data_IF_250649581946
#
_entry.id   IF_250649581946
#
_cell.length_a   1.000
_cell.length_b   1.000
_cell.length_c   1.000
_cell.angle_alpha   90.00
_cell.angle_beta   90.00
_cell.angle_gamma   90.00
#
_symmetry.space_group_name_H-M   'P 1'
#
loop_
_entity.id
_entity.type
_entity.pdbx_description
1 polymer ?
#
# COMPACT_ATOMS: atom_id res chain seq x y z
N UNK A 1 29.36 4.50 4.14
CA UNK A 1 28.25 3.95 3.89
C UNK A 1 28.84 2.46 3.89
N UNK A 2 30.20 2.19 3.16
CA UNK A 2 30.38 0.69 3.25
C UNK A 2 30.97 0.08 4.66
N UNK A 3 31.30 0.81 5.24
CA UNK A 3 31.63 0.05 6.78
C UNK A 3 30.51 -0.30 7.65
N UNK A 4 29.33 0.09 7.43
CA UNK A 4 27.69 -0.12 8.13
C UNK A 4 27.48 -1.29 7.43
N UNK A 5 27.12 -1.07 6.17
CA UNK A 5 27.09 -2.68 4.85
C UNK A 5 28.27 -3.73 5.41
N UNK A 6 29.37 -3.26 5.53
CA UNK A 6 29.76 -4.95 6.13
C UNK A 6 29.40 -5.14 7.33
N UNK A 7 29.75 -3.91 8.63
CA UNK A 7 28.70 -4.52 9.75
C UNK A 7 27.74 -5.32 9.72
N UNK A 8 26.43 -4.86 8.96
CA UNK A 8 25.37 -5.66 8.42
C UNK A 8 25.43 -7.05 7.99
N UNK A 9 26.16 -6.88 7.10
CA UNK A 9 26.25 -8.19 6.62
C UNK A 9 27.17 -9.44 7.31
N UNK A 10 28.17 -8.66 8.45
CA UNK A 10 28.42 -9.34 9.33
C UNK A 10 27.55 -9.79 10.36
N UNK A 11 26.43 -9.14 10.57
CA UNK A 11 25.51 -9.00 11.66
C UNK A 11 24.49 -9.98 11.11
N UNK A 12 24.56 -10.44 9.85
CA UNK A 12 23.71 -11.55 9.73
C UNK A 12 24.19 -12.93 9.16
N UNK A 13 25.35 -13.59 9.01
CA UNK A 13 26.52 -14.36 8.98
C UNK A 13 26.24 -14.61 10.34
N UNK A 14 26.50 -13.85 11.69
CA UNK A 14 26.43 -14.44 12.56
C UNK A 14 25.21 -14.81 13.25
N UNK A 15 24.10 -14.46 12.33
CA UNK A 15 22.73 -15.20 12.67
C UNK A 15 23.09 -16.50 12.20
N UNK A 16 23.33 -17.27 11.23
CA UNK A 16 23.64 -18.29 10.84
C UNK A 16 24.22 -19.50 11.72
N UNK A 17 25.63 -18.98 12.51
CA UNK A 17 26.40 -19.69 13.30
C UNK A 17 26.00 -20.17 14.20
N UNK A 18 24.46 -20.16 14.51
CA UNK A 18 23.81 -20.79 15.70
C UNK A 18 22.72 -21.78 15.59
N UNK A 19 23.29 -22.44 14.13
CA UNK A 19 22.75 -23.64 14.31
C UNK A 19 23.23 -24.64 14.35
N UNK A 20 23.24 -24.74 16.02
CA UNK A 20 23.40 -26.44 16.03
C UNK A 20 22.42 -27.30 16.23
N UNK A 21 22.32 -27.78 16.20
CA UNK A 21 20.95 -28.77 15.83
C UNK A 21 20.36 -29.75 17.10
N UNK A 22 19.89 -28.76 17.74
CA UNK A 22 18.85 -28.86 18.91
C UNK A 22 17.61 -29.70 18.27
N UNK A 23 17.05 -30.88 18.66
CA UNK A 23 15.95 -31.63 17.83
C UNK A 23 15.20 -31.80 18.83
N UNK A 24 14.32 -29.81 17.87
CA UNK A 24 13.24 -29.43 18.53
C UNK A 24 12.04 -29.91 18.13
N UNK A 25 11.11 -30.69 19.39
CA UNK A 25 9.58 -30.92 18.43
C UNK A 25 9.23 -30.10 17.73
N UNK A 26 8.44 -30.69 16.57
CA UNK A 26 8.15 -29.95 15.52
C UNK A 26 6.58 -30.22 16.01
N UNK A 27 6.38 -28.44 15.62
CA UNK A 27 4.67 -28.49 15.93
C UNK A 27 4.19 -28.54 14.93
N UNK A 28 2.74 -29.17 14.78
CA UNK A 28 2.31 -28.90 14.08
C UNK A 28 2.50 -30.01 12.55
N UNK A 29 3.28 -31.39 12.73
CA UNK A 29 4.09 -31.94 11.45
C UNK A 29 3.19 -32.38 10.27
N UNK A 30 2.10 -32.13 10.32
CA UNK A 30 1.23 -33.13 9.26
C UNK A 30 0.37 -31.82 8.93
N UNK A 31 0.60 -29.89 9.18
CA UNK A 31 -0.49 -28.91 8.67
C UNK A 31 -0.04 -28.94 7.19
N UNK A 32 1.15 -28.89 6.90
CA UNK A 32 1.52 -28.66 5.67
C UNK A 32 1.26 -29.73 4.62
N UNK A 33 0.68 -30.70 4.70
CA UNK A 33 -0.13 -31.40 3.77
C UNK A 33 -1.37 -31.18 3.62
N UNK A 34 -2.01 -30.64 4.28
CA UNK A 34 -3.41 -30.12 3.97
C UNK A 34 -3.27 -29.49 2.92
N UNK A 35 -4.79 -29.64 1.80
CA UNK A 35 -4.76 -28.90 0.09
C UNK A 35 -5.21 -27.49 0.83
N UNK A 36 -5.88 -27.46 1.74
CA UNK A 36 -6.43 -25.89 1.91
C UNK A 36 -6.22 -25.35 3.52
N UNK A 37 -5.87 -23.91 3.64
CA UNK A 37 -5.28 -23.53 5.01
C UNK A 37 -6.25 -22.17 4.82
N UNK A 38 -6.97 -22.05 5.65
CA UNK A 38 -7.74 -20.72 5.97
C UNK A 38 -7.09 -19.97 7.27
N UNK A 39 -7.11 -18.53 7.45
CA UNK A 39 -6.70 -17.88 8.31
C UNK A 39 -7.20 -16.86 8.93
N UNK A 40 -6.93 -16.07 9.66
CA UNK A 40 -7.05 -14.19 9.88
C UNK A 40 -6.03 -13.81 9.49
N UNK A 41 -6.41 -12.57 9.19
CA UNK A 41 -5.33 -11.56 8.94
C UNK A 41 -5.51 -10.13 10.19
N UNK A 42 -4.12 -9.73 10.54
CA UNK A 42 -4.32 -8.29 10.83
C UNK A 42 -3.42 -7.78 10.36
N UNK A 43 -3.29 -6.15 10.24
CA UNK A 43 -2.05 -5.64 9.62
C UNK A 43 -1.81 -4.01 9.39
N UNK A 44 -0.97 -3.57 9.09
CA UNK A 44 -0.64 -2.28 9.28
C UNK A 44 -0.15 -1.77 7.67
N UNK A 45 -0.57 -0.65 7.68
CA UNK A 45 0.04 -0.13 5.82
C UNK A 45 0.23 1.14 5.80
N UNK A 46 1.23 0.93 4.99
CA UNK A 46 1.46 3.05 4.30
C UNK A 46 1.41 2.95 2.98
N UNK A 47 0.27 3.93 3.31
CA UNK A 47 -0.03 4.19 1.31
C UNK A 47 0.70 5.62 1.11
N UNK A 48 1.51 5.37 -0.21
CA UNK A 48 2.05 6.85 -0.37
C UNK A 48 1.55 6.94 -1.79
N UNK A 49 0.54 8.23 -2.31
CA UNK A 49 0.08 8.42 -3.52
C UNK A 49 1.20 9.53 -3.96
N UNK A 50 2.34 9.25 -5.18
CA UNK A 50 2.78 10.37 -5.62
C UNK A 50 2.05 10.98 -7.09
N UNK A 51 1.92 12.06 -6.24
CA UNK A 51 1.77 13.09 -7.66
C UNK A 51 2.04 14.13 -8.57
N UNK A 52 1.87 13.95 -10.23
CA UNK A 52 2.69 14.29 -11.16
C UNK A 52 2.40 15.52 -10.92
N UNK A 53 2.53 16.73 -10.40
CA UNK A 53 2.22 17.74 -10.79
C UNK A 53 2.31 18.95 -12.20
N UNK A 54 1.19 19.43 -12.72
CA UNK A 54 1.54 20.16 -14.00
C UNK A 54 1.99 21.31 -14.44
N UNK A 55 2.32 21.79 -13.60
CA UNK A 55 3.36 22.96 -13.47
C UNK A 55 2.67 24.17 -13.30
N UNK A 56 2.90 26.07 -14.33
CA UNK A 56 2.08 26.47 -14.46
C UNK A 56 1.34 26.10 -15.92
N UNK A 57 0.03 26.79 -15.39
CA UNK A 57 -1.15 27.15 -16.93
C UNK A 57 -1.75 27.95 -16.98
N UNK A 58 -2.09 27.84 -17.91
CA UNK A 58 -3.39 28.92 -18.36
C UNK A 58 -4.87 28.33 -18.11
N UNK A 59 -5.47 29.05 -16.81
CA UNK A 59 -7.00 28.74 -16.89
C UNK A 59 -8.03 29.97 -17.26
N UNK A 60 -9.07 29.59 -17.32
CA UNK A 60 -10.29 30.17 -18.13
C UNK A 60 -10.91 30.63 -16.58
N UNK A 61 -10.82 31.51 -16.24
CA UNK A 61 -11.85 31.68 -14.81
C UNK A 61 -13.56 31.89 -15.08
N UNK A 62 -14.29 31.41 -13.71
CA UNK A 62 -15.55 31.73 -14.91
C UNK A 62 -16.38 32.67 -15.46
N UNK A 63 -15.49 33.88 -15.14
CA UNK A 63 -15.95 35.61 -15.58
C UNK A 63 -15.29 35.31 -16.99
N UNK A 64 -14.57 34.26 -17.58
CA UNK A 64 -13.80 34.42 -18.76
C UNK A 64 -12.42 34.94 -18.89
N UNK A 65 -11.93 35.04 -17.71
CA UNK A 65 -10.62 35.85 -17.68
C UNK A 65 -9.64 34.90 -17.33
N UNK A 66 -8.31 34.58 -18.12
CA UNK A 66 -7.47 33.46 -18.59
C UNK A 66 -6.37 34.73 -17.14
N UNK A 67 -5.97 33.54 -16.87
CA UNK A 67 -5.38 34.02 -15.96
C UNK A 67 -4.00 32.37 -15.13
N UNK A 68 -2.71 32.65 -15.42
CA UNK A 68 -1.60 31.54 -15.25
C UNK A 68 -1.98 30.88 -13.44
N UNK A 69 -2.30 29.91 -13.17
CA UNK A 69 -2.29 29.27 -11.85
C UNK A 69 -0.90 28.43 -11.94
N UNK A 70 -0.38 28.14 -10.88
CA UNK A 70 0.69 27.37 -10.38
C UNK A 70 0.72 26.66 -8.87
N UNK A 71 -0.87 25.63 -9.18
CA UNK A 71 -0.40 24.92 -7.71
C UNK A 71 0.06 23.78 -7.61
N UNK A 72 0.84 23.05 -6.58
CA UNK A 72 1.01 22.15 -6.49
C UNK A 72 0.50 21.83 -4.81
N UNK A 73 0.32 20.12 -5.56
CA UNK A 73 -0.19 19.46 -5.04
C UNK A 73 0.74 18.47 -3.96
N UNK A 74 1.07 18.55 -2.78
CA UNK A 74 1.67 17.18 -1.72
C UNK A 74 1.01 16.80 -0.40
N UNK A 75 1.28 14.93 -0.84
CA UNK A 75 0.93 14.49 0.50
C UNK A 75 1.68 15.22 1.65
N UNK A 76 1.18 15.26 2.38
CA UNK A 76 2.18 15.66 3.86
C UNK A 76 3.05 14.93 4.42
N UNK A 77 2.68 13.75 4.95
CA UNK A 77 2.50 12.50 6.28
C UNK A 77 2.19 11.27 4.94
N UNK A 78 3.23 10.35 5.71
CA UNK A 78 2.79 8.57 5.92
C UNK A 78 2.13 8.28 7.07
N UNK A 79 0.93 8.14 6.70
CA UNK A 79 -0.47 7.76 7.87
C UNK A 79 -0.46 6.56 7.80
N UNK A 80 0.36 5.97 8.75
CA UNK A 80 -0.35 4.12 9.10
C UNK A 80 -2.29 3.96 9.42
N UNK A 81 -2.27 3.11 8.31
CA UNK A 81 -3.46 2.28 8.37
C UNK A 81 -3.43 1.25 8.93
N UNK A 82 -4.61 0.73 9.19
CA UNK A 82 -5.12 -0.78 9.70
C UNK A 82 -5.93 -1.29 8.68
N UNK A 83 -4.98 -3.00 8.52
CA UNK A 83 -5.87 -3.72 7.52
C UNK A 83 -6.07 -5.01 8.36
N UNK A 84 -7.32 -5.42 7.85
CA UNK A 84 -7.71 -6.97 8.54
C UNK A 84 -8.63 -7.49 7.39
N UNK A 85 -8.55 -8.78 7.36
CA UNK A 85 -9.06 -9.64 6.17
C UNK A 85 -9.14 -11.46 6.69
N UNK A 86 -9.04 -12.18 5.86
CA UNK A 86 -8.98 -13.62 5.74
C UNK A 86 -8.10 -13.91 4.84
N UNK A 87 -7.45 -15.10 5.17
CA UNK A 87 -6.73 -15.81 4.19
C UNK A 87 -7.49 -17.36 4.31
N UNK A 88 -6.85 -17.25 2.59
CA UNK A 88 -7.58 -18.50 2.02
C UNK A 88 -5.93 -18.89 0.94
N UNK A 89 -5.44 -20.53 1.38
CA UNK A 89 -4.47 -21.09 0.72
C UNK A 89 -4.38 -22.16 0.13
N UNK A 90 -4.19 -22.21 -1.11
CA UNK A 90 -4.53 -23.95 -2.00
C UNK A 90 -3.31 -24.26 -1.92
N UNK A 91 -2.52 -25.36 -1.59
CA UNK A 91 -1.50 -26.01 -1.89
C UNK A 91 -1.35 -26.63 -3.19
N UNK A 92 -0.32 -26.12 -3.99
CA UNK A 92 -0.27 -26.69 -5.63
C UNK A 92 0.42 -27.92 -5.14
N UNK A 93 1.80 -27.64 -4.75
CA UNK A 93 2.83 -28.66 -4.35
C UNK A 93 3.59 -28.56 -3.19
N UNK A 94 4.60 -29.01 -2.90
CA UNK A 94 5.45 -29.19 -2.07
C UNK A 94 5.58 -27.84 -1.58
N UNK A 95 6.16 -27.01 -2.18
CA UNK A 95 6.53 -25.80 -2.46
C UNK A 95 5.84 -24.53 -2.93
N UNK A 96 4.60 -24.99 -3.70
CA UNK A 96 3.84 -23.97 -4.19
C UNK A 96 2.31 -24.07 -3.80
N UNK A 97 2.10 -22.71 -3.56
CA UNK A 97 0.39 -22.39 -3.02
C UNK A 97 0.45 -21.10 -3.99
N UNK A 98 -1.26 -21.11 -3.82
CA UNK A 98 -1.77 -19.95 -4.62
C UNK A 98 -2.79 -19.86 -3.48
N UNK A 99 -2.34 -18.59 -3.09
CA UNK A 99 -3.07 -17.60 -2.04
C UNK A 99 -4.12 -16.56 -2.29
N UNK A 100 -5.29 -16.13 -1.28
CA UNK A 100 -6.30 -15.38 -1.84
C UNK A 100 -6.59 -15.14 -0.42
N UNK A 101 -6.47 -13.18 -0.41
CA UNK A 101 -6.58 -12.49 1.02
C UNK A 101 -7.59 -11.31 0.87
N UNK A 102 -9.02 -11.60 0.98
CA UNK A 102 -9.47 -10.21 0.78
C UNK A 102 -9.32 -9.70 2.36
N UNK A 103 -9.17 -8.36 2.05
CA UNK A 103 -8.67 -7.79 3.02
C UNK A 103 -8.90 -6.21 2.86
N UNK A 104 -9.58 -5.59 3.92
CA UNK A 104 -9.87 -4.41 3.90
C UNK A 104 -9.23 -3.75 4.72
N UNK A 105 -8.22 -2.50 4.25
CA UNK A 105 -7.55 -1.52 4.37
C UNK A 105 -8.31 -0.08 4.71
N UNK A 106 -8.04 0.63 6.13
CA UNK A 106 -8.87 1.75 6.64
C UNK A 106 -7.47 2.67 6.54
N UNK A 107 -7.50 3.76 6.41
CA UNK A 107 -6.60 5.02 6.39
C UNK A 107 -7.07 6.04 6.32
N UNK A 108 -5.90 7.25 6.20
CA UNK A 108 -6.35 8.41 5.93
C UNK A 108 -5.31 9.31 4.85
N UNK A 109 -5.04 10.21 4.48
CA UNK A 109 -3.97 10.91 3.92
C UNK A 109 -4.75 12.41 4.43
N UNK A 110 -3.47 13.25 4.49
CA UNK A 110 -3.94 14.59 4.45
C UNK A 110 -3.13 15.26 3.50
N UNK A 111 -3.51 16.07 2.34
CA UNK A 111 -3.20 16.32 0.64
C UNK A 111 -2.91 18.04 1.30
N UNK A 112 -1.71 18.92 1.01
CA UNK A 112 -1.50 20.07 1.00
C UNK A 112 -1.71 21.06 -0.72
N UNK A 113 -2.08 21.85 -1.12
CA UNK A 113 -1.89 22.57 -2.20
C UNK A 113 -1.64 23.67 -1.95
N UNK A 114 -0.42 23.98 -2.51
CA UNK A 114 -0.02 25.32 -2.50
C UNK A 114 -0.53 25.80 -3.61
N UNK A 115 -0.91 27.62 -3.90
CA UNK A 115 -1.09 27.85 -5.09
C UNK A 115 0.36 28.98 -4.96
N UNK A 116 1.26 29.11 -5.88
CA UNK A 116 2.53 30.22 -6.08
C UNK A 116 2.19 31.15 -6.37
N UNK A 117 1.05 31.64 -7.17
CA UNK A 117 0.69 32.83 -7.72
C UNK A 117 -0.29 33.69 -6.62
N UNK A 118 -0.75 32.99 -5.93
CA UNK A 118 -1.72 33.56 -5.08
C UNK A 118 -1.27 33.79 -3.47
N UNK A 119 -0.66 34.80 -3.50
CA UNK A 119 -0.23 35.40 -1.62
C UNK A 119 -0.97 35.66 -0.83
N UNK A 120 -1.20 35.27 0.23
CA UNK A 120 -1.55 36.13 1.35
C UNK A 120 -1.33 37.65 1.80
N UNK A 121 -2.28 38.10 2.85
CA UNK A 121 -1.72 39.35 2.87
C UNK A 121 -0.07 39.51 3.94
N UNK A 122 0.57 38.22 4.41
CA UNK A 122 1.97 38.25 4.76
C UNK A 122 2.54 38.16 3.53
N UNK A 123 2.34 37.56 2.56
CA UNK A 123 3.02 37.59 1.23
C UNK A 123 3.41 35.91 1.32
N UNK A 124 2.82 34.96 1.54
CA UNK A 124 2.70 33.52 1.51
C UNK A 124 2.41 32.99 0.41
N UNK A 125 2.44 32.13 -0.03
CA UNK A 125 1.25 30.93 -0.69
C UNK A 125 0.15 30.60 -0.18
N UNK A 126 -1.16 30.82 -0.98
CA UNK A 126 -2.32 30.37 -0.31
C UNK A 126 -2.07 28.91 -0.21
N UNK A 127 -2.31 28.73 0.68
CA UNK A 127 -2.70 27.13 0.81
C UNK A 127 -4.23 26.46 0.91
N UNK A 128 -4.70 25.41 0.52
CA UNK A 128 -5.46 25.13 0.52
C UNK A 128 -5.28 23.35 1.25
N UNK A 129 -6.17 22.61 1.68
CA UNK A 129 -5.90 21.37 2.62
C UNK A 129 -7.32 20.41 2.48
N UNK A 130 -6.75 18.98 2.21
CA UNK A 130 -7.97 18.18 1.63
C UNK A 130 -6.98 17.30 2.63
N UNK A 131 -8.05 16.59 3.60
CA UNK A 131 -8.65 15.47 4.11
C UNK A 131 -8.87 14.27 3.32
N UNK A 132 -8.22 12.99 2.94
CA UNK A 132 -8.88 11.95 1.89
C UNK A 132 -9.09 10.79 3.54
N UNK A 133 -9.73 10.16 3.38
CA UNK A 133 -10.44 9.14 4.31
C UNK A 133 -10.05 8.05 2.78
N UNK A 134 -9.47 7.15 3.01
CA UNK A 134 -9.26 6.31 2.07
C UNK A 134 -9.51 5.04 3.18
N UNK A 135 -10.44 4.29 2.27
CA UNK A 135 -11.23 2.93 2.45
C UNK A 135 -11.28 2.08 1.48
N UNK A 136 -10.32 0.60 1.29
CA UNK A 136 -10.06 -0.32 0.28
C UNK A 136 -10.64 -1.46 0.63
N UNK A 137 -11.39 -2.01 -0.53
CA UNK A 137 -11.26 -3.94 0.00
C UNK A 137 -10.39 -4.41 -1.40
N UNK A 138 -9.40 -5.17 -0.79
CA UNK A 138 -8.11 -5.44 -2.05
C UNK A 138 -8.84 -7.10 -1.84
N UNK A 139 -8.28 -7.72 -3.39
CA UNK A 139 -8.89 -9.10 -3.32
C UNK A 139 -7.19 -9.68 -4.36
N UNK A 140 -6.50 -9.83 -3.21
CA UNK A 140 -5.13 -10.06 -3.68
C UNK A 140 -4.86 -11.62 -4.18
N UNK A 141 -4.48 -12.29 -5.01
CA UNK A 141 -4.24 -13.37 -5.82
C UNK A 141 -2.82 -13.47 -6.01
N UNK A 142 -2.42 -14.34 -4.44
CA UNK A 142 -0.55 -14.79 -5.02
C UNK A 142 -0.13 -16.08 -5.16
N UNK A 143 1.06 -16.34 -5.53
CA UNK A 143 1.57 -17.49 -6.18
C UNK A 143 3.03 -17.34 -4.57
N UNK A 144 2.74 -17.80 -3.87
CA UNK A 144 3.69 -18.06 -2.91
C UNK A 144 4.79 -19.15 -3.05
N UNK A 145 6.02 -19.30 -3.08
CA UNK A 145 7.14 -20.42 -2.80
C UNK A 145 7.74 -20.31 -1.85
N UNK A 146 7.20 -21.63 -0.37
CA UNK A 146 8.12 -21.31 0.04
C UNK A 146 8.86 -22.20 -0.02
N UNK A 147 10.16 -22.20 0.90
CA UNK A 147 11.26 -23.18 1.60
C UNK A 147 10.77 -24.63 1.94
N UNK A 148 11.38 -25.33 2.10
CA UNK A 148 11.21 -26.26 2.61
C UNK A 148 11.61 -26.13 4.40
N UNK A 149 10.32 -26.88 5.19
CA UNK A 149 10.19 -26.75 6.54
C UNK A 149 11.71 -26.69 7.39
N UNK A 150 12.21 -25.93 7.92
CA UNK A 150 13.30 -25.95 9.42
C UNK A 150 12.77 -25.91 10.57
N UNK A 151 12.55 -26.86 11.26
CA UNK A 151 12.04 -27.47 12.61
C UNK A 151 10.59 -26.24 12.29
N UNK A 152 10.62 -24.99 12.93
CA UNK A 152 9.49 -24.47 13.30
C UNK A 152 8.96 -23.36 12.67
N UNK A 153 10.35 -23.16 11.62
CA UNK A 153 10.15 -21.83 10.70
C UNK A 153 10.15 -22.40 8.85
N UNK A 154 9.49 -21.70 7.97
CA UNK A 154 9.38 -22.00 6.94
C UNK A 154 9.40 -20.42 6.08
N UNK A 155 10.53 -20.32 5.56
CA UNK A 155 10.51 -18.71 5.48
C UNK A 155 9.43 -18.73 3.75
N UNK A 156 9.44 -18.35 3.16
CA UNK A 156 8.70 -18.21 1.61
C UNK A 156 9.05 -16.52 1.27
N UNK A 157 9.04 -16.48 -0.24
CA UNK A 157 8.06 -15.15 -1.01
C UNK A 157 6.81 -15.33 -1.96
N UNK A 158 6.99 -14.27 -1.86
CA UNK A 158 5.09 -14.17 -3.13
C UNK A 158 5.13 -12.86 -4.13
N UNK A 159 4.75 -13.68 -4.78
CA UNK A 159 4.04 -12.46 -5.71
C UNK A 159 2.84 -12.43 -6.42
N UNK A 160 2.33 -11.57 -6.68
CA UNK A 160 0.71 -11.52 -7.12
C UNK A 160 0.22 -10.46 -8.07
N UNK A 161 -0.89 -9.91 -8.17
CA UNK A 161 -1.65 -9.52 -8.64
C UNK A 161 -2.97 -8.79 -7.35
N UNK A 162 -3.42 -7.53 -7.10
CA UNK A 162 -4.12 -7.06 -5.98
C UNK A 162 -4.83 -6.34 -6.76
N UNK A 163 -6.56 -6.52 -7.13
CA UNK A 163 -7.33 -5.46 -7.56
C UNK A 163 -7.86 -5.17 -6.00
N UNK A 164 -8.13 -3.53 -6.41
CA UNK A 164 -8.74 -3.01 -5.39
C UNK A 164 -9.92 -2.26 -5.46
N UNK A 165 -10.53 -1.70 -4.75
CA UNK A 165 -12.19 -1.26 -4.63
C UNK A 165 -11.77 0.14 -3.84
N UNK A 166 -11.36 1.41 -4.21
CA UNK A 166 -12.15 2.22 -3.52
C UNK A 166 -12.85 2.42 -2.73
N UNK A 167 -13.73 2.23 -1.29
CA UNK A 167 -15.41 3.22 -1.09
C UNK A 167 -15.35 4.22 -0.66
N UNK A 168 -14.31 4.98 -1.13
CA UNK A 168 -14.40 6.52 -0.07
C UNK A 168 -14.10 7.84 -1.44
N UNK A 169 -14.50 8.73 -0.87
CA UNK A 169 -14.29 9.65 -2.02
C UNK A 169 -15.66 10.58 -1.92
N UNK A 170 -15.62 11.30 -2.45
CA UNK A 170 -16.94 12.62 -1.65
C UNK A 170 -16.58 13.57 -3.49
N UNK A 171 -17.90 13.72 -3.63
CA UNK A 171 -17.88 14.76 -5.34
C UNK A 171 -17.46 16.08 -4.78
N UNK A 172 -17.32 16.38 -3.57
CA UNK A 172 -17.00 17.86 -3.17
C UNK A 172 -15.63 17.52 -3.24
N UNK A 173 -14.51 16.74 -3.02
CA UNK A 173 -12.98 16.52 -3.13
C UNK A 173 -12.41 17.15 -3.87
N UNK A 174 -11.22 17.85 -3.59
CA UNK A 174 -10.48 18.47 -4.86
C UNK A 174 -9.63 17.34 -5.42
N UNK A 175 -8.95 15.99 -5.37
CA UNK A 175 -8.88 15.11 -5.50
C UNK A 175 -9.69 13.99 -5.17
N UNK A 176 -10.23 13.28 -6.63
CA UNK A 176 -10.85 11.72 -6.41
C UNK A 176 -9.97 10.95 -7.20
N UNK A 177 -9.98 9.84 -6.24
CA UNK A 177 -9.41 8.55 -6.90
C UNK A 177 -10.10 7.90 -7.31
N UNK A 178 -9.96 7.24 -8.84
CA UNK A 178 -11.11 5.85 -9.18
C UNK A 178 -11.16 4.90 -7.92
N UNK A 179 -12.03 4.26 -8.73
CA UNK A 179 -12.89 3.47 -7.55
C UNK A 179 -12.53 2.04 -7.83
N UNK A 180 -11.67 1.71 -9.07
CA UNK A 180 -10.95 0.66 -9.18
C UNK A 180 -9.44 1.31 -9.77
N UNK A 181 -8.74 0.05 -8.89
CA UNK A 181 -7.42 0.05 -9.24
C UNK A 181 -6.83 -1.48 -9.14
N UNK A 182 -5.47 -1.54 -10.02
CA UNK A 182 -4.72 -2.78 -9.62
C UNK A 182 -3.54 -2.40 -9.44
N UNK A 183 -3.21 -3.56 -8.51
CA UNK A 183 -1.59 -3.30 -8.18
C UNK A 183 -0.96 -4.81 -7.82
N UNK A 184 0.43 -4.53 -8.62
CA UNK A 184 1.34 -5.90 -8.49
C UNK A 184 1.81 -5.47 -6.78
N UNK A 185 1.98 -6.91 -6.68
CA UNK A 185 2.48 -7.13 -5.03
C UNK A 185 3.39 -7.73 -5.10
N UNK A 186 4.63 -8.22 -4.09
CA UNK A 186 5.85 -9.08 -3.97
C UNK A 186 5.76 -9.02 -2.59
N UNK A 187 6.14 -9.75 -1.94
CA UNK A 187 6.23 -10.07 -0.40
C UNK A 187 7.35 -10.98 0.04
N UNK A 188 7.56 -10.93 0.92
CA UNK A 188 8.31 -12.08 1.74
C UNK A 188 7.90 -12.61 3.21
N UNK A 189 7.55 -13.45 4.44
CA UNK A 189 7.47 -13.77 5.08
C UNK A 189 7.79 -15.18 5.65
N UNK A 190 7.22 -15.20 6.92
CA UNK A 190 7.85 -16.79 7.49
C UNK A 190 6.63 -17.63 8.28
N UNK A 191 6.66 -18.54 8.00
CA UNK A 191 5.68 -19.37 8.66
C UNK A 191 6.26 -20.00 10.33
N UNK A 192 5.82 -19.65 11.17
CA UNK A 192 6.33 -19.81 12.19
C UNK A 192 5.28 -20.98 12.96
N UNK A 193 5.46 -22.14 13.46
CA UNK A 193 4.40 -23.13 13.65
C UNK A 193 4.78 -23.01 15.26
N UNK A 194 3.72 -22.37 16.00
CA UNK A 194 3.30 -22.49 17.33
C UNK A 194 2.46 -23.68 17.91
N UNK A 195 2.61 -24.11 19.43
CA UNK A 195 2.21 -25.20 19.31
C UNK A 195 0.40 -25.68 19.48
N UNK A 196 0.02 -24.00 19.32
CA UNK A 196 -1.35 -23.95 19.11
C UNK A 196 -1.92 -23.74 17.59
N UNK A 197 -1.22 -22.57 17.14
CA UNK A 197 -1.54 -21.61 16.07
C UNK A 197 -0.19 -21.87 15.24
N UNK A 198 -0.41 -21.13 14.12
CA UNK A 198 0.55 -21.12 13.23
C UNK A 198 0.59 -19.45 13.14
N UNK A 199 1.65 -18.90 13.32
CA UNK A 199 1.86 -17.47 13.13
C UNK A 199 2.77 -16.87 11.81
N UNK A 200 2.28 -15.98 10.69
CA UNK A 200 2.53 -15.36 9.97
C UNK A 200 2.68 -13.91 9.50
N UNK A 201 4.29 -13.67 10.28
CA UNK A 201 4.79 -12.19 9.55
C UNK A 201 4.84 -12.12 8.26
N UNK A 202 4.64 -11.00 7.26
CA UNK A 202 4.61 -10.70 6.15
C UNK A 202 4.76 -9.77 5.89
N UNK A 203 5.79 -8.71 4.48
CA UNK A 203 6.07 -7.65 4.35
C UNK A 203 5.82 -7.73 2.99
N UNK A 204 4.99 -6.83 2.63
CA UNK A 204 4.47 -6.87 0.87
C UNK A 204 4.77 -5.01 0.18
N UNK A 205 5.32 -5.40 -0.69
CA UNK A 205 5.53 -4.04 -1.28
C UNK A 205 4.28 -4.47 -2.79
N UNK A 206 3.60 -3.09 -2.95
CA UNK A 206 2.27 -3.18 -3.84
C UNK A 206 2.90 -1.90 -4.56
N UNK A 207 2.65 -2.08 -6.19
CA UNK A 207 2.66 -1.11 -6.57
C UNK A 207 1.92 -0.70 -7.97
N UNK A 208 1.05 0.07 -7.98
CA UNK A 208 0.35 0.59 -8.44
C UNK A 208 0.19 0.60 -10.26
N UNK A 209 -0.34 -0.25 -11.04
CA UNK A 209 -0.47 -0.22 -12.58
C UNK A 209 -0.94 0.89 -13.24
N UNK A 210 -1.17 1.62 -12.86
CA UNK A 210 -2.27 2.92 -13.13
C UNK A 210 -2.06 3.84 -12.95
N UNK A 211 -2.46 4.92 -13.55
CA UNK A 211 -3.26 6.30 -12.91
C UNK A 211 -4.45 6.43 -12.21
N UNK A 212 -4.32 6.67 -10.96
CA UNK A 212 -5.88 6.43 -10.16
C UNK A 212 -6.11 7.64 -9.79
N UNK A 213 -5.84 8.68 -10.66
CA UNK A 213 -6.29 9.83 -10.70
C UNK A 213 -7.98 9.93 -11.17
N UNK A 214 -9.13 10.37 -10.86
CA UNK A 214 -9.93 10.82 -11.83
C UNK A 214 -9.99 11.87 -12.28
N UNK A 215 -9.96 12.21 -13.21
CA UNK A 215 -9.23 13.02 -14.17
C UNK A 215 -10.86 13.69 -14.67
N UNK A 216 -12.27 12.96 -14.98
CA UNK A 216 -13.35 13.59 -14.98
C UNK A 216 -13.77 14.50 -13.60
N UNK A 217 -13.54 14.26 -12.52
CA UNK A 217 -13.80 15.08 -11.52
C UNK A 217 -14.20 16.28 -11.37
N UNK A 218 -12.94 17.04 -11.94
CA UNK A 218 -12.80 18.44 -12.28
C UNK A 218 -14.30 19.48 -12.91
N UNK A 219 -14.81 18.93 -13.67
CA UNK A 219 -16.06 18.71 -13.99
C UNK A 219 -17.31 18.87 -13.24
N UNK A 220 -17.37 17.65 -12.25
CA UNK A 220 -18.26 17.76 -11.28
C UNK A 220 -18.22 18.81 -10.04
N UNK A 221 -17.09 19.61 -10.14
CA UNK A 221 -16.91 20.09 -9.00
C UNK A 221 -17.86 21.84 -8.96
N UNK A 222 -18.55 22.04 -8.15
CA UNK A 222 -19.67 22.90 -8.19
C UNK A 222 -18.83 24.34 -7.58
N UNK A 223 -17.92 24.26 -6.98
CA UNK A 223 -17.07 25.81 -7.03
C UNK A 223 -16.01 25.69 -7.95
N UNK A 224 -16.07 26.62 -8.86
CA UNK A 224 -15.02 26.93 -10.18
C UNK A 224 -13.97 27.32 -9.61
N UNK A 225 -13.73 28.11 -8.45
CA UNK A 225 -12.75 28.41 -7.85
C UNK A 225 -11.84 27.13 -7.35
N UNK A 226 -12.39 25.98 -7.18
CA UNK A 226 -11.93 24.61 -6.16
C UNK A 226 -10.62 23.93 -8.02
N UNK A 227 -11.42 24.50 -9.47
CA UNK A 227 -11.25 23.51 -10.68
C UNK A 227 -9.61 24.06 -10.40
N UNK A 228 -9.12 25.13 -9.74
CA UNK A 228 -7.35 25.46 -10.29
C UNK A 228 -6.54 24.44 -9.60
N UNK A 229 -7.34 23.93 -8.58
CA UNK A 229 -6.48 23.09 -7.33
C UNK A 229 -6.79 21.47 -8.29
N UNK A 230 -7.48 21.23 -8.42
CA UNK A 230 -8.41 19.82 -8.94
C UNK A 230 -7.52 19.39 -10.07
N UNK A 231 -7.79 20.31 -10.86
CA UNK A 231 -6.26 20.85 -12.39
C UNK A 231 -5.07 20.53 -12.19
N UNK A 232 -4.28 20.53 -10.96
CA UNK A 232 -2.98 21.02 -10.72
C UNK A 232 -2.15 19.83 -11.00
N UNK A 233 -3.11 19.07 -11.00
CA UNK A 233 -2.20 17.35 -11.51
C UNK A 233 -2.77 16.66 -12.24
N UNK A 234 -1.33 15.81 -13.12
CA UNK A 234 -1.97 14.98 -14.46
C UNK A 234 -1.91 13.79 -14.15
N UNK A 235 -1.58 13.17 -12.77
CA UNK A 235 -1.62 11.92 -12.71
C UNK A 235 -1.54 11.45 -11.25
N UNK A 236 -1.47 9.95 -11.41
CA UNK A 236 -1.44 9.76 -10.08
C UNK A 236 -1.06 8.63 -9.34
N UNK A 237 0.36 7.77 -8.95
CA UNK A 237 0.56 6.85 -8.71
C UNK A 237 0.42 6.12 -7.27
N UNK A 238 -0.28 5.08 -7.02
CA UNK A 238 -0.05 4.61 -5.91
C UNK A 238 0.61 3.44 -5.27
N UNK A 239 1.87 3.49 -4.25
CA UNK A 239 2.36 2.58 -3.77
C UNK A 239 2.24 2.26 -2.44
N UNK A 240 1.96 1.20 -1.71
CA UNK A 240 1.62 0.82 -0.37
C UNK A 240 2.79 -0.45 0.72
N UNK A 241 3.17 0.04 1.41
CA UNK A 241 4.12 -1.29 2.28
C UNK A 241 3.11 -2.05 2.98
N UNK A 242 2.80 -2.85 2.81
CA UNK A 242 2.09 -3.28 4.17
C UNK A 242 3.05 -4.67 4.77
N UNK A 243 2.50 -4.29 6.12
CA UNK A 243 2.80 -5.30 7.60
C UNK A 243 1.53 -6.12 7.78
N UNK A 244 2.00 -7.36 7.68
CA UNK A 244 0.55 -8.37 7.90
C UNK A 244 1.08 -9.34 8.60
N UNK A 245 -0.26 -10.07 10.13
CA UNK A 245 0.42 -11.11 10.52
C UNK A 245 -0.75 -12.03 10.21
N UNK A 246 -0.81 -13.01 9.68
CA UNK A 246 -1.96 -13.68 9.60
C UNK A 246 -1.89 -15.39 10.46
N UNK A 247 -2.91 -14.94 11.11
CA UNK A 247 -2.93 -16.57 12.27
C UNK A 247 -4.17 -17.60 11.66
N UNK A 248 -3.49 -18.79 11.52
CA UNK A 248 -4.24 -20.08 10.91
C UNK A 248 -3.92 -21.21 11.65
#
# INVERSE_FOLDING_TARGET
MKRYFTILLMGLIALTASAQTDRRVQNKPYIDLRPLHFGILIGTHLQDIEFENIGPHMMVDPDGVESEQYVLCEADKWNPGFSVGVLAELRLSSNFSLRFTPTMHFGGKHLTFLNMKQQDAQGRPIQQTQDMKNTYVSLPFDIKFAAPRWNNHRPYIMAGINPMINLTGSDQDLILLKRYNTMVEIGLGCDFYLPFFKLIPELKFCFGLGDVLDKNHINDLRDANLRAYAGSVSSAQSKMFVLTFYFE
#
